data_IF_930056583112
#
_entry.id   IF_930056583112
#
_cell.length_a   1.000
_cell.length_b   1.000
_cell.length_c   1.000
_cell.angle_alpha   90.00
_cell.angle_beta   90.00
_cell.angle_gamma   90.00
#
_symmetry.space_group_name_H-M   'P 1'
#
loop_
_entity.id
_entity.type
_entity.pdbx_description
1 polymer ?
#
# COMPACT_ATOMS: atom_id res chain seq x y z
N UNK A 1 25.06 -18.15 83.42
CA UNK A 1 24.84 -17.14 83.18
C UNK A 1 23.95 -17.40 81.85
N UNK A 2 22.07 -17.08 81.75
CA UNK A 2 21.71 -16.93 80.96
C UNK A 2 21.05 -15.81 80.50
N UNK A 3 21.77 -15.26 78.80
CA UNK A 3 21.68 -14.34 78.26
C UNK A 3 19.99 -14.36 77.30
N UNK A 4 19.17 -13.84 77.41
CA UNK A 4 17.65 -14.21 76.96
C UNK A 4 17.80 -12.89 75.59
N UNK A 5 17.47 -13.68 74.51
CA UNK A 5 17.63 -13.26 73.35
C UNK A 5 16.18 -12.61 73.28
N UNK A 6 15.38 -11.59 72.73
CA UNK A 6 14.08 -10.56 72.55
C UNK A 6 14.21 -11.17 70.70
N UNK A 7 13.26 -11.73 70.10
CA UNK A 7 13.32 -11.48 68.66
C UNK A 7 11.90 -10.12 68.61
N UNK A 8 12.26 -9.26 67.86
CA UNK A 8 11.33 -8.25 67.50
C UNK A 8 10.67 -8.71 66.34
N UNK A 9 9.42 -8.86 66.21
CA UNK A 9 8.46 -9.69 65.03
C UNK A 9 8.27 -7.86 64.24
N UNK A 10 9.01 -7.56 63.11
CA UNK A 10 8.36 -6.24 62.27
C UNK A 10 7.26 -6.89 61.69
N UNK A 11 5.58 -6.23 61.72
CA UNK A 11 4.92 -6.70 60.98
C UNK A 11 4.70 -5.49 59.64
N UNK A 12 4.95 -6.08 58.53
CA UNK A 12 5.10 -5.31 57.28
C UNK A 12 3.76 -5.38 56.94
N UNK A 13 2.89 -4.36 56.97
CA UNK A 13 1.44 -4.28 56.44
C UNK A 13 1.52 -3.79 55.06
N UNK A 14 0.68 -4.51 54.32
CA UNK A 14 0.83 -4.30 53.06
C UNK A 14 -0.47 -3.25 52.60
N UNK A 15 -0.34 -2.15 52.38
CA UNK A 15 -1.09 -1.22 52.03
C UNK A 15 -1.55 -1.44 50.16
N UNK A 16 -2.36 -2.61 50.09
CA UNK A 16 -3.35 -2.93 48.67
C UNK A 16 -4.33 -1.92 48.73
N UNK A 17 -3.88 -1.07 47.66
CA UNK A 17 -4.53 0.43 47.57
C UNK A 17 -5.47 -0.55 45.88
N UNK A 18 -6.50 0.24 45.72
CA UNK A 18 -7.51 0.10 44.85
C UNK A 18 -6.93 0.37 43.93
N UNK A 19 -6.32 -0.83 43.02
CA UNK A 19 -6.32 -0.82 41.52
C UNK A 19 -7.48 -0.24 40.74
N UNK A 20 -7.78 0.89 39.80
CA UNK A 20 -8.73 1.79 39.47
C UNK A 20 -8.71 1.32 37.88
N UNK A 21 -9.60 0.31 37.87
CA UNK A 21 -9.65 -0.44 36.54
C UNK A 21 -9.99 0.76 35.22
N UNK A 22 -8.78 1.13 34.64
CA UNK A 22 -8.95 2.27 33.60
C UNK A 22 -10.16 1.76 32.63
N UNK A 23 -10.98 2.49 32.61
CA UNK A 23 -12.37 2.45 31.54
C UNK A 23 -11.79 1.86 30.12
N UNK A 24 -12.14 1.00 29.60
CA UNK A 24 -12.05 0.63 28.20
C UNK A 24 -13.09 2.45 27.45
N UNK A 25 -12.33 3.22 26.91
CA UNK A 25 -12.66 3.65 25.90
C UNK A 25 -13.59 3.11 25.05
N UNK A 26 -14.92 3.91 25.19
CA UNK A 26 -16.09 3.46 23.99
C UNK A 26 -15.59 3.70 22.88
N UNK A 27 -15.94 2.00 22.21
CA UNK A 27 -15.71 2.28 20.24
C UNK A 27 -15.99 3.11 19.53
N UNK A 28 -14.73 3.69 18.62
CA UNK A 28 -15.00 4.88 18.29
C UNK A 28 -16.52 4.28 17.11
N UNK A 29 -17.59 5.80 16.89
CA UNK A 29 -18.33 5.80 16.12
C UNK A 29 -18.49 5.43 14.76
N UNK A 30 -19.08 4.59 13.76
CA UNK A 30 -19.55 3.97 12.65
C UNK A 30 -18.92 5.06 11.97
N UNK A 31 -18.39 4.68 11.00
CA UNK A 31 -17.95 6.26 10.00
C UNK A 31 -19.13 6.88 9.19
N UNK A 32 -19.17 8.21 9.07
CA UNK A 32 -19.95 8.85 8.87
C UNK A 32 -20.35 8.87 6.91
N UNK A 33 -20.72 8.97 6.14
CA UNK A 33 -20.84 9.15 4.77
C UNK A 33 -19.86 9.85 4.18
N UNK A 34 -19.09 11.11 4.80
CA UNK A 34 -18.16 12.45 4.72
C UNK A 34 -16.95 11.66 4.91
N UNK A 35 -17.09 10.50 5.38
CA UNK A 35 -15.55 9.72 5.60
C UNK A 35 -15.29 8.91 4.49
N UNK A 36 -15.91 8.78 3.79
CA UNK A 36 -15.51 8.39 2.64
C UNK A 36 -15.25 9.20 1.30
N UNK A 37 -14.13 8.91 0.38
CA UNK A 37 -14.33 9.12 -0.97
C UNK A 37 -14.44 8.21 -1.78
N UNK A 38 -14.73 8.60 -3.38
CA UNK A 38 -14.96 7.91 -4.42
C UNK A 38 -13.81 7.75 -5.18
N UNK A 39 -13.29 6.64 -5.55
CA UNK A 39 -11.95 6.32 -6.70
C UNK A 39 -12.62 6.75 -7.93
N UNK A 40 -12.26 7.53 -8.62
CA UNK A 40 -12.61 8.01 -9.94
C UNK A 40 -12.17 6.60 -10.70
N UNK A 41 -13.39 6.35 -11.71
CA UNK A 41 -13.50 5.42 -12.83
C UNK A 41 -12.05 5.22 -13.60
N UNK A 42 -11.63 6.27 -13.63
CA UNK A 42 -10.27 6.53 -14.61
C UNK A 42 -9.00 6.62 -14.12
N UNK A 43 -9.33 6.14 -12.55
CA UNK A 43 -8.11 5.70 -11.59
C UNK A 43 -8.16 4.56 -10.93
N UNK A 44 -9.41 3.98 -11.47
CA UNK A 44 -9.51 2.47 -11.13
C UNK A 44 -9.12 1.23 -12.20
N UNK A 45 -7.86 0.85 -11.76
CA UNK A 45 -7.79 -0.66 -12.45
C UNK A 45 -8.05 -1.54 -12.25
N UNK A 46 -9.15 -2.07 -13.05
CA UNK A 46 -9.86 -3.81 -12.50
C UNK A 46 -9.06 -5.04 -13.37
N UNK A 47 -8.53 -5.50 -12.56
CA UNK A 47 -7.54 -6.92 -12.89
C UNK A 47 -8.31 -7.76 -12.52
N UNK A 48 -8.88 -8.78 -13.71
CA UNK A 48 -10.13 -9.98 -13.38
C UNK A 48 -9.19 -11.10 -13.47
N UNK A 49 -8.83 -12.07 -12.34
CA UNK A 49 -8.30 -13.39 -12.67
C UNK A 49 -8.57 -14.51 -12.38
N UNK A 50 -8.12 -15.95 -12.73
CA UNK A 50 -8.47 -16.94 -12.44
C UNK A 50 -8.78 -17.32 -11.19
N UNK A 51 -8.34 -16.63 -10.21
CA UNK A 51 -8.50 -16.54 -8.56
C UNK A 51 -9.49 -15.37 -7.60
N UNK A 52 -10.25 -14.60 -8.91
CA UNK A 52 -10.96 -13.34 -8.16
C UNK A 52 -10.29 -11.99 -9.03
N UNK A 53 -11.41 -10.84 -8.55
CA UNK A 53 -11.00 -9.40 -8.80
C UNK A 53 -9.56 -8.61 -8.32
N UNK A 54 -8.95 -8.09 -8.87
CA UNK A 54 -8.81 -7.23 -7.66
C UNK A 54 -8.39 -5.77 -8.31
N UNK A 55 -8.55 -4.78 -8.12
CA UNK A 55 -8.98 -3.55 -7.72
C UNK A 55 -7.71 -2.60 -7.03
N UNK A 56 -7.34 -1.78 -7.90
CA UNK A 56 -5.71 -0.93 -7.56
C UNK A 56 -6.18 0.15 -8.17
N UNK A 57 -6.11 1.43 -6.81
CA UNK A 57 -6.36 2.74 -7.16
C UNK A 57 -4.60 3.00 -8.05
N UNK A 58 -5.12 4.13 -8.64
CA UNK A 58 -3.66 4.17 -9.53
C UNK A 58 -3.49 5.90 -9.27
N UNK A 59 -2.12 6.23 -8.61
CA UNK A 59 -1.29 7.12 -8.01
C UNK A 59 -0.76 7.83 -9.24
N UNK A 60 -1.53 8.94 -10.52
CA UNK A 60 -0.76 9.56 -11.38
C UNK A 60 -0.01 10.92 -10.77
N UNK A 61 -0.05 11.49 -9.50
CA UNK A 61 0.79 12.41 -8.33
C UNK A 61 2.24 11.72 -8.25
N UNK A 62 2.44 10.53 -8.01
CA UNK A 62 3.78 10.02 -8.08
C UNK A 62 4.63 9.24 -8.76
N UNK A 63 3.74 8.73 -10.05
CA UNK A 63 4.35 8.63 -11.17
C UNK A 63 3.67 8.39 -12.54
N UNK A 64 3.36 9.80 -13.31
CA UNK A 64 2.65 10.31 -13.79
C UNK A 64 2.62 9.30 -15.53
N UNK A 65 4.32 8.97 -15.83
CA UNK A 65 4.66 8.51 -16.92
C UNK A 65 4.29 6.56 -16.85
N UNK A 66 4.29 6.42 -15.80
CA UNK A 66 3.98 4.59 -15.56
C UNK A 66 2.57 4.56 -15.08
N UNK A 67 1.64 5.91 -14.44
CA UNK A 67 -0.01 5.69 -14.45
C UNK A 67 -0.30 5.57 -15.89
N UNK A 68 0.19 6.59 -16.82
CA UNK A 68 -0.38 7.00 -18.22
C UNK A 68 0.15 5.23 -19.35
N UNK A 69 1.10 4.23 -19.02
CA UNK A 69 1.57 3.23 -19.76
C UNK A 69 1.06 2.71 -19.30
N UNK A 70 0.40 2.04 -17.91
CA UNK A 70 -0.64 1.30 -17.18
C UNK A 70 -1.96 1.68 -17.72
N UNK A 71 -2.62 2.61 -18.02
CA UNK A 71 -3.54 2.90 -18.91
C UNK A 71 -3.80 2.45 -20.08
N UNK A 72 -2.67 3.17 -21.08
CA UNK A 72 -2.65 2.96 -22.39
C UNK A 72 -2.54 1.48 -22.74
N UNK A 73 -1.83 0.53 -22.24
CA UNK A 73 -1.70 -1.09 -22.02
C UNK A 73 -2.95 -1.42 -21.39
N UNK A 74 -3.24 -1.08 -20.77
CA UNK A 74 -4.71 -1.52 -20.50
C UNK A 74 -6.21 -1.48 -21.60
N UNK A 75 -5.82 -0.08 -21.81
CA UNK A 75 -6.69 0.41 -22.49
C UNK A 75 -7.07 -0.69 -24.20
N UNK A 76 -5.57 -0.83 -24.84
CA UNK A 76 -5.09 -1.89 -25.26
C UNK A 76 -5.20 -3.71 -25.15
N UNK A 77 -6.02 -4.00 -24.27
CA UNK A 77 -6.29 -4.86 -24.06
C UNK A 77 -4.68 -6.04 -23.62
N UNK A 78 -3.56 -5.19 -23.87
CA UNK A 78 -2.19 -5.82 -23.75
C UNK A 78 -1.98 -6.84 -22.93
N UNK A 79 -2.79 -6.42 -21.44
CA UNK A 79 -2.49 -7.63 -20.58
C UNK A 79 -3.51 -8.58 -20.46
N UNK A 80 -4.41 -8.86 -21.22
CA UNK A 80 -5.31 -9.52 -21.11
C UNK A 80 -4.78 -11.28 -21.20
N UNK A 81 -4.94 -12.46 -20.46
CA UNK A 81 -4.50 -13.32 -20.84
C UNK A 81 -3.16 -13.88 -20.34
N UNK A 82 -2.24 -12.36 -19.91
CA UNK A 82 -1.04 -13.02 -19.43
C UNK A 82 -0.63 -13.63 -18.47
N UNK A 83 0.39 -13.94 -17.83
CA UNK A 83 0.66 -15.04 -16.77
C UNK A 83 1.30 -14.43 -15.08
N UNK A 84 1.05 -14.62 -14.45
CA UNK A 84 1.37 -13.94 -13.09
C UNK A 84 2.83 -14.77 -13.16
N UNK A 85 4.18 -14.92 -14.08
CA UNK A 85 5.17 -15.33 -14.04
C UNK A 85 5.91 -15.68 -13.30
N UNK A 86 6.17 -14.44 -12.73
CA UNK A 86 7.00 -14.84 -11.29
C UNK A 86 6.19 -14.35 -9.45
N UNK A 87 6.09 -15.36 -9.06
CA UNK A 87 5.38 -15.12 -7.94
C UNK A 87 6.27 -15.74 -7.02
N UNK A 88 6.77 -14.90 -5.81
CA UNK A 88 7.35 -15.30 -4.47
C UNK A 88 6.56 -14.74 -3.18
N UNK A 89 6.05 -16.11 -2.20
CA UNK A 89 5.47 -15.74 -1.57
C UNK A 89 5.05 -14.63 -0.05
N UNK A 90 6.98 -14.70 0.42
CA UNK A 90 7.00 -13.59 1.04
C UNK A 90 7.68 -12.32 0.60
N UNK A 91 7.07 -12.00 -0.75
CA UNK A 91 7.40 -10.98 -1.62
C UNK A 91 6.30 -10.19 -2.86
N UNK A 92 6.49 -10.51 -3.72
CA UNK A 92 5.62 -10.23 -4.60
C UNK A 92 4.78 -11.14 -5.41
N UNK A 93 4.17 -10.80 -6.93
CA UNK A 93 3.10 -11.50 -7.49
C UNK A 93 3.82 -10.60 -8.94
N UNK A 94 4.48 -10.79 -9.95
CA UNK A 94 5.50 -10.08 -11.14
C UNK A 94 4.36 -10.59 -12.10
N UNK A 95 3.57 -9.53 -13.28
CA UNK A 95 3.35 -10.28 -14.20
C UNK A 95 3.54 -8.83 -15.94
N UNK A 96 3.03 -9.12 -16.86
CA UNK A 96 3.13 -8.01 -17.69
C UNK A 96 3.77 -8.07 -18.61
N UNK A 97 5.02 -9.48 -18.81
CA UNK A 97 5.10 -10.07 -19.71
C UNK A 97 4.43 -10.78 -20.47
N UNK A 98 4.49 -10.72 -21.96
CA UNK A 98 3.71 -11.15 -23.11
C UNK A 98 4.14 -12.64 -23.45
N UNK A 99 5.79 -12.83 -23.00
CA UNK A 99 6.16 -14.13 -23.61
C UNK A 99 5.92 -14.74 -22.16
N UNK A 100 5.85 -14.36 -20.95
CA UNK A 100 5.96 -14.98 -19.58
C UNK A 100 7.29 -15.64 -19.28
N UNK A 101 8.30 -15.00 -19.70
CA UNK A 101 9.53 -15.76 -19.17
C UNK A 101 10.19 -14.90 -18.25
N UNK A 102 9.87 -13.53 -18.25
CA UNK A 102 10.61 -12.45 -17.76
C UNK A 102 11.16 -11.22 -18.74
N UNK A 103 11.45 -12.02 -19.93
CA UNK A 103 12.18 -10.92 -20.86
C UNK A 103 11.27 -10.32 -21.75
N UNK A 104 10.32 -10.47 -21.69
CA UNK A 104 9.11 -9.89 -23.10
C UNK A 104 8.82 -8.56 -22.20
N UNK A 105 8.28 -7.62 -23.02
CA UNK A 105 7.58 -6.29 -22.81
C UNK A 105 7.38 -5.87 -24.00
N UNK A 106 6.62 -4.46 -23.96
CA UNK A 106 5.66 -4.35 -25.27
C UNK A 106 6.24 -3.25 -25.84
N UNK A 107 5.82 -3.09 -27.21
CA UNK A 107 6.37 -2.34 -28.59
C UNK A 107 6.74 -1.14 -28.10
N UNK A 108 6.25 -0.21 -26.91
CA UNK A 108 6.64 1.33 -26.50
C UNK A 108 8.14 1.10 -25.71
N UNK A 109 8.55 2.65 -26.20
CA UNK A 109 9.83 3.26 -25.22
C UNK A 109 9.72 2.42 -23.78
N UNK A 110 11.31 2.25 -23.33
CA UNK A 110 11.03 2.35 -22.22
C UNK A 110 10.81 3.79 -21.16
N UNK A 111 10.45 3.82 -19.88
CA UNK A 111 10.50 4.47 -19.31
C UNK A 111 11.24 5.16 -18.22
N UNK A 112 11.59 6.31 -17.96
CA UNK A 112 12.44 6.79 -17.18
C UNK A 112 11.61 6.21 -16.10
N UNK A 113 12.88 6.19 -14.84
CA UNK A 113 12.35 5.73 -13.09
C UNK A 113 11.49 6.71 -12.67
N UNK A 114 10.37 6.68 -12.00
CA UNK A 114 9.95 7.51 -11.43
C UNK A 114 10.14 7.14 -10.11
N UNK A 115 11.13 7.10 -9.48
CA UNK A 115 11.44 6.78 -8.19
C UNK A 115 11.02 7.76 -7.18
N UNK A 116 10.81 8.79 -6.63
CA UNK A 116 10.91 10.06 -6.36
C UNK A 116 10.20 11.00 -6.94
N UNK A 117 8.75 11.57 -6.23
CA UNK A 117 8.06 12.50 -6.45
C UNK A 117 8.71 13.74 -5.63
N UNK A 118 7.36 15.24 -6.62
CA UNK A 118 7.75 16.60 -5.91
C UNK A 118 6.28 16.73 -4.82
N UNK A 119 6.43 16.62 -3.95
CA UNK A 119 5.33 17.27 -2.98
C UNK A 119 5.34 18.53 -2.58
N UNK A 120 3.98 19.12 -2.87
CA UNK A 120 4.17 21.06 -2.38
C UNK A 120 2.80 20.94 -1.70
N UNK A 121 2.61 22.00 -1.37
CA UNK A 121 1.33 22.67 -0.87
C UNK A 121 -0.11 22.02 -1.20
N UNK A 122 -0.26 21.96 -2.91
CA UNK A 122 -1.27 21.28 -3.19
C UNK A 122 -1.32 20.18 -3.02
N UNK A 123 -0.66 19.48 -2.95
CA UNK A 123 -0.98 17.57 -3.15
C UNK A 123 -1.01 17.52 -1.69
N UNK A 124 -2.72 17.28 -1.74
CA UNK A 124 -3.33 16.27 -0.62
C UNK A 124 -2.92 14.82 -0.07
N UNK A 125 -1.78 15.16 1.56
CA UNK A 125 -0.95 14.47 2.21
C UNK A 125 -1.32 14.12 3.47
N UNK A 126 -1.49 12.61 3.52
CA UNK A 126 -1.86 12.89 5.48
C UNK A 126 -0.76 12.10 6.16
N UNK A 127 -0.26 12.63 7.37
CA UNK A 127 0.70 12.05 7.84
C UNK A 127 -0.10 11.49 8.67
N UNK A 128 0.71 10.59 9.15
CA UNK A 128 0.87 9.42 10.45
C UNK A 128 1.88 9.30 10.97
N UNK A 129 3.30 9.32 10.74
CA UNK A 129 3.80 9.32 11.51
C UNK A 129 5.24 10.52 10.90
N UNK A 130 5.95 11.37 12.10
CA UNK A 130 7.00 11.94 11.87
C UNK A 130 8.34 11.64 12.32
N UNK A 131 9.10 11.13 11.81
CA UNK A 131 10.21 10.49 12.51
C UNK A 131 11.53 11.68 11.80
N UNK A 132 12.51 12.06 12.81
CA UNK A 132 13.48 13.14 12.90
C UNK A 132 13.53 12.94 11.33
N UNK A 133 13.51 14.14 10.57
CA UNK A 133 14.17 14.53 9.33
C UNK A 133 13.08 13.79 7.94
N UNK A 134 11.35 13.61 8.46
CA UNK A 134 11.27 12.84 7.78
C UNK A 134 9.36 13.17 7.90
N UNK A 135 8.06 13.17 7.03
CA UNK A 135 6.88 12.77 7.31
C UNK A 135 6.78 11.42 6.33
N UNK A 136 5.57 10.51 7.20
CA UNK A 136 5.13 9.44 6.61
C UNK A 136 3.53 9.57 6.41
N UNK A 137 3.22 9.03 5.63
CA UNK A 137 1.77 8.98 5.49
C UNK A 137 1.33 8.59 4.31
N UNK A 138 0.36 9.07 4.25
CA UNK A 138 -0.69 8.60 2.36
C UNK A 138 -0.76 9.53 1.27
N UNK A 139 -0.69 9.38 0.34
CA UNK A 139 -1.17 10.08 -0.83
C UNK A 139 -2.05 9.23 -1.79
N UNK A 140 -3.24 10.05 -1.49
CA UNK A 140 -4.36 8.38 -1.83
C UNK A 140 -4.31 7.70 -1.07
N UNK A 141 -4.29 6.27 -1.52
CA UNK A 141 -4.24 5.33 -0.56
C UNK A 141 -2.44 4.36 -0.45
N UNK A 142 -1.73 5.43 -1.25
CA UNK A 142 -0.35 4.70 -1.66
C UNK A 142 0.55 5.22 0.06
N UNK A 143 1.14 4.90 0.61
CA UNK A 143 1.79 4.91 1.65
C UNK A 143 2.99 5.81 1.12
N UNK A 144 3.13 6.71 1.85
CA UNK A 144 4.92 7.97 1.19
C UNK A 144 5.91 8.03 2.48
N UNK A 145 7.05 8.00 2.04
CA UNK A 145 7.65 9.09 2.78
C UNK A 145 8.09 10.25 2.20
N UNK A 146 8.35 11.50 3.30
CA UNK A 146 9.01 12.26 2.33
C UNK A 146 9.26 13.47 3.43
N UNK A 147 10.62 14.51 2.73
CA UNK A 147 10.34 14.97 3.50
C UNK A 147 9.46 16.04 4.05
N UNK A 148 10.17 16.71 5.13
CA UNK A 148 9.52 18.08 6.39
C UNK A 148 9.04 18.99 5.54
N UNK A 149 7.83 19.70 5.72
CA UNK A 149 7.32 20.70 5.21
C UNK A 149 7.89 21.97 5.01
N UNK A 150 8.74 22.41 6.21
CA UNK A 150 9.77 23.18 6.19
C UNK A 150 10.66 23.37 5.75
N UNK A 151 11.28 22.63 5.00
CA UNK A 151 11.96 22.43 3.73
C UNK A 151 11.50 23.33 2.71
N UNK A 152 10.27 22.94 2.56
CA UNK A 152 9.64 23.88 1.28
C UNK A 152 9.86 25.12 0.98
N UNK A 153 10.14 25.81 2.08
CA UNK A 153 10.43 27.13 2.60
C UNK A 153 12.26 27.47 1.44
N UNK A 154 12.97 26.68 1.71
CA UNK A 154 14.46 26.71 0.88
C UNK A 154 14.23 26.28 -0.32
N UNK A 155 13.14 25.83 -0.76
CA UNK A 155 13.21 25.28 -2.44
C UNK A 155 12.93 26.07 -3.61
N UNK A 156 13.47 25.63 -4.82
CA UNK A 156 12.82 27.05 -5.73
C UNK A 156 11.61 26.45 -6.33
N UNK A 157 11.46 25.45 -6.07
CA UNK A 157 9.73 25.35 -6.56
C UNK A 157 8.54 24.99 -5.38
N UNK A 158 9.06 25.53 -4.23
CA UNK A 158 8.57 25.37 -3.14
C UNK A 158 7.40 24.30 -2.64
N UNK A 159 8.70 22.90 -3.06
CA UNK A 159 8.21 21.74 -2.98
C UNK A 159 9.72 20.81 -2.61
N UNK A 160 9.28 19.94 -1.62
CA UNK A 160 9.67 18.89 -1.30
C UNK A 160 9.91 17.07 -1.54
N UNK A 161 11.17 16.40 -1.55
CA UNK A 161 11.00 15.17 -2.03
C UNK A 161 9.96 14.22 -1.12
N UNK A 162 9.71 13.44 -1.80
CA UNK A 162 8.91 12.35 -1.31
C UNK A 162 8.95 10.79 -2.31
N UNK A 163 8.78 9.99 -1.59
CA UNK A 163 8.77 8.55 -2.65
C UNK A 163 7.52 7.37 -1.87
N UNK A 164 6.95 6.47 -2.97
CA UNK A 164 6.39 5.39 -2.15
C UNK A 164 7.35 4.68 -1.39
N UNK A 165 6.47 4.27 -0.31
CA UNK A 165 6.59 2.68 0.42
C UNK A 165 6.15 1.54 0.03
N UNK A 166 7.10 0.45 0.12
CA UNK A 166 6.54 -0.56 -0.29
C UNK A 166 5.79 -1.89 0.71
N UNK A 167 5.11 -1.39 0.59
CA UNK A 167 3.74 -1.92 1.95
C UNK A 167 2.94 -2.88 1.11
N UNK A 168 2.37 -3.95 1.63
CA UNK A 168 1.48 -4.99 1.32
C UNK A 168 0.40 -4.19 0.32
N UNK A 169 0.75 -4.69 -0.87
CA UNK A 169 -1.00 -4.45 -1.85
C UNK A 169 -0.17 -3.10 -2.67
N UNK A 170 0.98 -2.76 -2.38
CA UNK A 170 1.75 -1.60 -3.53
C UNK A 170 1.92 -2.05 -4.77
N UNK A 171 1.61 -1.27 -5.50
CA UNK A 171 2.05 -1.75 -7.28
C UNK A 171 2.91 -1.06 -7.75
N UNK A 172 3.95 -2.04 -8.11
CA UNK A 172 5.39 -1.26 -8.81
C UNK A 172 5.56 -1.93 -9.98
N UNK A 173 6.74 -1.12 -10.76
CA UNK A 173 6.86 -1.09 -12.05
C UNK A 173 8.07 -1.93 -11.90
N UNK A 174 8.45 -3.31 -12.66
CA UNK A 174 9.34 -3.98 -13.16
C UNK A 174 10.49 -3.50 -14.08
N UNK A 175 11.42 -3.63 -13.54
CA UNK A 175 12.76 -2.72 -14.69
C UNK A 175 13.84 -4.07 -14.41
N UNK A 176 14.66 -3.94 -15.41
CA UNK A 176 16.19 -4.40 -15.83
C UNK A 176 16.98 -3.73 -14.78
N UNK A 177 18.43 -4.50 -15.21
CA UNK A 177 19.19 -3.52 -14.19
C UNK A 177 19.55 -1.82 -14.23
N UNK A 178 19.01 -1.02 -15.35
CA UNK A 178 19.31 0.32 -15.94
C UNK A 178 18.06 0.67 -15.19
N UNK A 179 18.67 2.00 -14.53
CA UNK A 179 17.26 2.60 -13.88
C UNK A 179 15.95 2.77 -14.59
N UNK A 180 16.06 2.90 -16.14
CA UNK A 180 15.40 3.44 -17.14
C UNK A 180 14.55 2.40 -18.27
N UNK A 181 14.57 1.50 -17.66
CA UNK A 181 14.74 -0.09 -18.93
C UNK A 181 13.25 -0.08 -17.88
N UNK A 182 12.23 0.15 -17.12
CA UNK A 182 10.98 0.06 -17.18
C UNK A 182 9.68 -0.16 -18.34
N UNK A 183 9.17 -0.95 -18.70
CA UNK A 183 8.16 -0.86 -20.18
C UNK A 183 6.84 -1.51 -19.64
N UNK A 184 6.38 -2.44 -19.53
CA UNK A 184 5.11 -3.58 -19.53
C UNK A 184 4.74 -3.90 -18.41
N UNK A 185 5.98 -4.78 -17.51
CA UNK A 185 6.09 -5.45 -16.47
C UNK A 185 5.49 -5.18 -15.10
N UNK A 186 5.12 -5.14 -14.08
CA UNK A 186 4.81 -4.93 -12.76
C UNK A 186 4.43 -6.20 -12.16
N UNK A 187 4.48 -5.51 -10.92
CA UNK A 187 4.62 -6.18 -9.91
C UNK A 187 3.54 -5.72 -8.71
N UNK A 188 2.62 -6.62 -7.70
CA UNK A 188 1.90 -6.61 -6.47
C UNK A 188 2.48 -6.98 -5.08
N UNK A 189 2.21 -6.04 -4.19
CA UNK A 189 3.43 -6.62 -3.21
C UNK A 189 2.80 -7.53 -2.19
N UNK A 190 3.22 -8.45 -1.71
CA UNK A 190 2.55 -9.45 -0.78
C UNK A 190 2.93 -9.44 0.58
N UNK A 191 4.05 -8.85 0.48
CA UNK A 191 4.48 -8.24 1.85
C UNK A 191 4.89 -6.90 2.03
N UNK A 192 5.17 -6.55 3.02
CA UNK A 192 6.54 -5.63 3.34
C UNK A 192 7.57 -5.90 2.87
N UNK A 193 8.16 -4.67 1.90
CA UNK A 193 10.08 -5.15 1.74
C UNK A 193 10.67 -3.48 1.20
N UNK A 194 11.05 -2.77 1.92
CA UNK A 194 11.50 -1.29 2.08
C UNK A 194 12.71 -0.90 1.37
N UNK A 195 13.53 -2.16 1.12
CA UNK A 195 14.49 -2.46 0.12
C UNK A 195 14.48 -2.03 -1.30
N UNK A 196 12.79 -2.12 -1.49
CA UNK A 196 12.74 -1.50 -2.96
C UNK A 196 12.44 0.24 -3.09
N UNK A 197 12.11 0.51 -1.52
CA UNK A 197 11.99 2.18 -1.46
C UNK A 197 12.95 2.81 -2.49
N UNK A 198 12.24 3.76 -3.42
CA UNK A 198 13.52 4.47 -4.19
C UNK A 198 14.15 4.06 -5.22
N UNK A 199 14.04 2.86 -5.11
CA UNK A 199 14.71 2.25 -6.12
C UNK A 199 13.95 1.62 -7.35
N UNK A 200 12.42 1.16 -7.24
CA UNK A 200 11.48 1.22 -8.53
C UNK A 200 10.21 2.32 -8.21
N UNK A 201 9.61 2.50 -9.23
CA UNK A 201 8.45 3.08 -9.32
C UNK A 201 7.05 2.40 -8.69
N UNK A 202 6.78 3.68 -7.80
CA UNK A 202 5.35 2.94 -7.11
C UNK A 202 4.31 4.21 -8.31
N UNK A 203 3.18 3.15 -8.43
CA UNK A 203 2.27 3.77 -9.63
C UNK A 203 0.78 3.50 -8.23
N UNK A 204 0.70 2.37 -7.96
CA UNK A 204 -0.58 2.66 -7.26
C UNK A 204 -0.69 1.78 -6.18
N UNK A 205 -2.04 1.11 -5.55
CA UNK A 205 -1.81 -0.08 -4.81
C UNK A 205 -3.06 -0.31 -4.93
N UNK A 206 -3.19 -1.98 -4.52
CA UNK A 206 -4.54 -2.75 -4.43
C UNK A 206 -5.50 -1.82 -3.51
N UNK A 207 -7.18 -2.14 -3.68
CA UNK A 207 -7.46 -1.08 -2.77
C UNK A 207 -8.83 -2.11 -2.31
N UNK A 208 -8.79 -3.63 -3.22
CA UNK A 208 -9.70 -4.66 -2.58
C UNK A 208 -9.21 -5.79 -3.82
N UNK A 209 -9.14 -7.05 -3.13
CA UNK A 209 -8.92 -8.32 -3.66
C UNK A 209 -6.74 -8.60 -3.42
N UNK A 210 -6.45 -8.28 -1.99
CA UNK A 210 -5.38 -8.12 -1.74
C UNK A 210 -4.99 -9.66 -1.23
N UNK A 211 -6.16 -10.35 -0.99
CA UNK A 211 -5.99 -11.77 -0.61
C UNK A 211 -5.99 -12.42 -1.85
N UNK A 212 -6.92 -12.06 -3.04
CA UNK A 212 -6.19 -12.84 -3.78
C UNK A 212 -5.28 -12.78 -4.99
N UNK A 213 -4.31 -11.28 -4.45
CA UNK A 213 -2.86 -11.31 -4.80
C UNK A 213 -2.42 -12.43 -4.18
N UNK A 214 -2.70 -12.59 -2.85
CA UNK A 214 -2.17 -13.54 -2.07
C UNK A 214 -2.28 -15.24 -2.38
N UNK A 215 -3.64 -15.67 -2.70
CA UNK A 215 -4.25 -16.51 -3.25
C UNK A 215 -3.54 -17.02 -5.02
N UNK A 216 -2.65 -16.40 -5.51
CA UNK A 216 -1.77 -16.60 -6.56
C UNK A 216 -0.97 -17.61 -6.72
N UNK A 217 -0.66 -18.21 -6.87
CA UNK A 217 0.21 -19.12 -7.26
C UNK A 217 1.55 -19.13 -7.18
N UNK A 218 2.07 -19.33 -5.99
CA UNK A 218 3.57 -19.09 -5.63
C UNK A 218 4.84 -20.05 -6.16
N UNK A 219 5.91 -19.51 -6.60
CA UNK A 219 6.83 -20.65 -7.03
C UNK A 219 6.88 -21.36 -5.25
N UNK A 220 7.83 -23.09 -5.87
CA UNK A 220 7.98 -23.42 -4.81
C UNK A 220 9.91 -23.04 -4.57
N UNK A 221 10.27 -22.20 -5.32
CA UNK A 221 11.52 -21.93 -5.78
C UNK A 221 11.90 -20.37 -5.34
N UNK A 222 13.23 -20.40 -4.79
CA UNK A 222 13.62 -18.53 -4.44
C UNK A 222 13.54 -18.02 -5.50
N UNK A 223 13.29 -18.16 -6.95
CA UNK A 223 13.86 -17.12 -8.02
C UNK A 223 12.15 -17.02 -8.73
N UNK A 224 11.34 -17.49 -7.76
CA UNK A 224 9.77 -17.15 -8.28
C UNK A 224 9.00 -17.69 -9.80
N UNK A 225 9.87 -18.26 -10.28
CA UNK A 225 9.37 -18.80 -11.36
C UNK A 225 8.17 -19.98 -11.19
N UNK A 226 6.99 -19.63 -11.95
CA UNK A 226 5.91 -20.15 -11.80
C UNK A 226 5.45 -21.01 -12.64
N UNK A 227 5.89 -22.46 -12.57
CA UNK A 227 4.71 -23.59 -13.38
C UNK A 227 3.47 -23.34 -13.16
N UNK A 228 2.75 -23.67 -14.64
CA UNK A 228 1.70 -23.21 -14.70
C UNK A 228 0.79 -21.95 -13.99
N UNK A 229 1.37 -21.02 -14.40
CA UNK A 229 0.98 -19.43 -13.70
C UNK A 229 -0.76 -19.27 -13.39
N UNK A 230 -1.05 -18.68 -12.69
CA UNK A 230 -2.27 -18.05 -12.80
C UNK A 230 -2.62 -16.78 -13.93
N UNK A 231 -3.54 -16.63 -14.17
CA UNK A 231 -3.34 -15.64 -15.49
C UNK A 231 -4.50 -14.09 -15.17
N UNK A 232 -4.09 -12.92 -15.79
CA UNK A 232 -4.84 -11.60 -15.46
C UNK A 232 -6.43 -12.23 -16.93
N UNK A 233 -7.33 -12.51 -16.37
CA UNK A 233 -8.31 -13.25 -18.39
C UNK A 233 -8.68 -11.71 -18.45
N UNK A 234 -8.92 -10.20 -18.29
CA UNK A 234 -9.08 -9.16 -18.55
C UNK A 234 -8.01 -8.50 -17.83
N UNK A 235 -7.93 -6.88 -18.42
CA UNK A 235 -7.40 -5.84 -16.98
C UNK A 235 -7.96 -4.26 -18.12
N UNK A 236 -8.97 -3.72 -17.16
CA UNK A 236 -9.27 -2.12 -17.61
C UNK A 236 -9.25 -1.18 -16.57
N UNK A 237 -9.65 -0.31 -17.41
CA UNK A 237 -9.64 1.00 -16.40
C UNK A 237 -11.57 1.03 -15.95
N UNK A 238 -11.84 1.21 -14.90
CA UNK A 238 -13.19 0.91 -14.61
C UNK A 238 -14.13 1.76 -15.74
N UNK A 239 -13.37 3.13 -15.88
CA UNK A 239 -14.13 3.62 -17.16
C UNK A 239 -14.17 3.13 -18.53
N UNK A 240 -13.46 2.26 -18.80
CA UNK A 240 -13.39 1.39 -19.86
C UNK A 240 -14.24 0.34 -20.20
N UNK A 241 -14.91 -0.14 -19.02
CA UNK A 241 -15.76 -1.25 -18.57
C UNK A 241 -17.75 -0.80 -18.65
N UNK A 242 -18.23 -1.53 -19.39
CA UNK A 242 -19.51 -1.00 -19.63
C UNK A 242 -20.23 -0.75 -18.50
N UNK A 243 -20.94 0.14 -17.92
CA UNK A 243 -21.24 0.47 -17.02
C UNK A 243 -22.06 -0.36 -16.33
N UNK A 244 -22.70 -1.50 -16.26
CA UNK A 244 -23.54 -2.83 -15.70
C UNK A 244 -22.07 -3.24 -15.03
N UNK A 245 -21.22 -3.26 -15.66
CA UNK A 245 -19.67 -4.32 -15.45
C UNK A 245 -18.64 -3.48 -14.64
N UNK A 246 -18.78 -2.04 -14.10
CA UNK A 246 -18.19 -1.20 -13.47
C UNK A 246 -18.30 -1.06 -11.83
N UNK A 247 -17.23 -1.76 -11.68
CA UNK A 247 -17.22 -1.29 -9.92
C UNK A 247 -17.01 0.28 -9.16
N UNK A 248 -17.71 0.09 -8.53
CA UNK A 248 -17.62 1.29 -7.78
C UNK A 248 -17.21 1.29 -6.07
N UNK A 249 -16.15 2.27 -6.23
CA UNK A 249 -14.88 1.99 -5.17
C UNK A 249 -14.83 3.12 -4.01
N UNK A 250 -15.25 3.26 -3.01
CA UNK A 250 -15.22 4.63 -1.68
C UNK A 250 -14.48 3.67 -1.16
N UNK A 251 -13.30 4.35 -0.49
CA UNK A 251 -12.07 4.71 0.23
C UNK A 251 -12.34 5.53 1.38
N UNK A 252 -12.03 5.18 2.48
CA UNK A 252 -12.01 5.64 4.25
C UNK A 252 -11.17 7.13 3.54
N UNK A 253 -11.48 8.51 3.65
CA UNK A 253 -10.67 9.68 3.43
C UNK A 253 -9.87 9.78 4.77
N UNK A 254 -8.42 9.48 4.22
CA UNK A 254 -7.50 9.77 5.13
C UNK A 254 -7.56 11.09 6.11
N UNK A 255 -7.81 11.88 5.29
CA UNK A 255 -8.02 13.05 6.65
C UNK A 255 -9.31 13.20 7.36
N UNK A 256 -10.25 12.34 7.18
CA UNK A 256 -11.21 12.03 8.40
C UNK A 256 -10.76 11.71 9.61
N UNK A 257 -11.75 11.86 10.61
CA UNK A 257 -11.71 11.44 12.03
C UNK A 257 -11.79 9.52 12.40
N UNK A 258 -12.42 9.44 11.52
CA UNK A 258 -12.33 7.79 11.56
C UNK A 258 -11.02 7.30 11.33
N UNK A 259 -10.47 7.31 10.18
CA UNK A 259 -8.99 7.32 9.83
C UNK A 259 -8.09 7.49 10.78
N UNK A 260 -8.31 9.09 11.59
CA UNK A 260 -7.07 8.92 12.71
C UNK A 260 -7.16 8.21 13.99
N UNK A 261 -8.72 7.46 14.32
CA UNK A 261 -8.88 6.47 14.80
C UNK A 261 -8.25 5.31 14.72
N UNK A 262 -8.85 5.12 12.94
CA UNK A 262 -7.85 4.06 12.54
C UNK A 262 -6.56 3.61 13.16
N UNK A 263 -5.67 4.61 12.35
CA UNK A 263 -4.28 5.14 12.42
C UNK A 263 -3.69 5.01 14.60
N UNK A 264 -4.95 5.65 15.06
CA UNK A 264 -4.60 5.48 17.05
C UNK A 264 -4.51 3.62 17.24
N UNK A 265 -5.26 3.11 16.59
CA UNK A 265 -6.01 2.17 17.19
C UNK A 265 -4.47 0.91 16.84
N UNK A 266 -4.63 1.29 15.22
CA UNK A 266 -3.07 0.75 14.73
C UNK A 266 -1.45 0.56 15.40
N UNK A 267 -1.42 1.61 15.87
CA UNK A 267 -0.42 2.44 17.32
C UNK A 267 -0.38 1.66 18.05
N UNK A 268 -1.83 1.65 18.85
CA UNK A 268 -1.71 0.97 20.35
C UNK A 268 -1.53 -0.15 20.15
N UNK A 269 -1.95 -1.04 18.99
CA UNK A 269 -2.03 -2.43 19.25
C UNK A 269 -0.48 -2.99 18.66
N UNK A 270 0.43 -2.51 17.52
CA UNK A 270 1.12 -2.35 17.72
C UNK A 270 2.73 -2.00 18.50
N UNK A 271 2.55 -0.80 19.34
CA UNK A 271 3.12 0.11 20.05
C UNK A 271 4.73 0.47 19.13
N UNK A 272 5.92 0.37 19.66
CA UNK A 272 6.87 -0.01 19.05
C UNK A 272 7.38 0.05 17.79
N UNK A 273 6.92 -1.45 17.34
CA UNK A 273 6.62 -1.77 16.00
C UNK A 273 5.55 -1.51 14.97
N UNK A 274 5.18 0.09 15.46
CA UNK A 274 4.34 0.35 14.48
C UNK A 274 4.81 1.19 13.17
N UNK A 275 4.21 0.61 12.18
CA UNK A 275 4.67 0.91 10.86
C UNK A 275 3.61 1.71 10.01
N UNK A 276 3.82 2.38 9.13
CA UNK A 276 2.48 2.72 8.01
C UNK A 276 2.03 1.68 7.19
N UNK A 277 2.81 0.33 7.16
CA UNK A 277 2.55 -1.29 6.59
C UNK A 277 1.32 -1.45 7.51
N UNK A 278 0.65 -1.28 8.71
CA UNK A 278 0.23 -1.94 9.61
C UNK A 278 -1.17 -1.27 9.45
N UNK A 279 -1.38 0.02 8.56
CA UNK A 279 -2.53 0.60 7.97
C UNK A 279 -3.04 -0.06 6.92
N UNK A 280 -4.45 -0.56 6.94
CA UNK A 280 -5.51 -0.88 6.29
C UNK A 280 -6.57 0.07 6.04
N UNK A 281 -6.12 0.52 4.83
CA UNK A 281 -7.56 2.07 4.62
C UNK A 281 -8.73 0.50 3.93
N UNK A 282 -9.50 1.53 4.73
CA UNK A 282 -11.19 0.61 4.55
C UNK A 282 -11.40 0.93 3.22
N UNK A 283 -12.50 0.11 2.36
CA UNK A 283 -12.33 0.46 1.11
C UNK A 283 -13.84 -0.15 1.26
N UNK A 284 -15.22 0.53 0.26
CA UNK A 284 -16.45 -0.13 0.06
C UNK A 284 -16.68 -0.37 -1.38
N UNK A 285 -16.65 -1.57 -1.93
CA UNK A 285 -16.88 -1.83 -2.74
C UNK A 285 -18.15 -2.44 -3.41
N UNK A 286 -18.71 -2.20 -4.66
CA UNK A 286 -20.03 -2.31 -4.90
C UNK A 286 -19.38 -2.64 -6.60
N UNK A 287 -19.98 -4.37 -6.78
CA UNK A 287 -19.66 -5.03 -7.73
C UNK A 287 -20.72 -4.21 -8.85
N UNK A 288 -19.85 -3.98 -10.05
CA UNK A 288 -20.81 -4.19 -11.42
C UNK A 288 -21.70 -5.56 -11.57
N UNK A 289 -22.39 -5.21 -11.87
CA UNK A 289 -23.62 -6.54 -12.48
C UNK A 289 -22.63 -7.39 -13.11
#
# INVERSE_FOLDING_TARGET
MVRNALAAAVLSALLSGPVLAQEASPPPPPPAPTDWRAISPSDLLVIDTSKGRILVELAPELAPAHVERIKLLAARGFYDNLAWHRVIDWFMAQTGDPLGTGDGQSWYPDLKGEFTFRRGPDMAFTPVAAPTGALIGFVRSVPVQTQPDDLMAGTGDKKVHGWGLYCPGVAGMARDEGNDTANSQFFLMRQAYPALDKRYTVWGRVVSGLDVVRALKASPTPDGIVTEPDRMTRVRLAADLPQAERPTVQMMNTTSAAFRALVDQARQAKGADFSVCDIDIPAQVTPGA
#
